data_IF_421206798983
#
_entry.id   IF_421206798983
#
_cell.length_a   1.000
_cell.length_b   1.000
_cell.length_c   1.000
_cell.angle_alpha   90.00
_cell.angle_beta   90.00
_cell.angle_gamma   90.00
#
_symmetry.space_group_name_H-M   'P 1'
#
loop_
_entity.id
_entity.type
_entity.pdbx_description
1 polymer ?
#
# COMPACT_ATOMS: atom_id res chain seq x y z
N UNK A 1 25.05 -28.47 81.96
CA UNK A 1 24.05 -28.24 81.77
C UNK A 1 23.80 -28.17 80.03
N UNK A 2 23.06 -28.87 79.41
CA UNK A 2 23.55 -29.18 77.95
C UNK A 2 22.39 -27.98 77.24
N UNK A 3 22.99 -27.12 76.86
CA UNK A 3 21.99 -26.18 75.94
C UNK A 3 23.07 -25.34 74.94
N UNK A 4 23.99 -25.92 73.89
CA UNK A 4 24.75 -25.42 72.93
C UNK A 4 24.57 -26.61 71.64
N UNK A 5 24.06 -27.38 71.59
CA UNK A 5 24.34 -28.40 70.28
C UNK A 5 23.24 -28.39 69.46
N UNK A 6 22.03 -27.66 69.79
CA UNK A 6 21.09 -27.27 68.64
C UNK A 6 20.76 -25.85 67.84
N UNK A 7 21.47 -24.73 68.54
CA UNK A 7 21.37 -23.86 67.52
C UNK A 7 22.70 -23.71 66.59
N UNK A 8 23.91 -24.83 66.72
CA UNK A 8 24.85 -24.45 65.52
C UNK A 8 24.41 -24.64 64.50
N UNK A 9 23.59 -26.08 64.25
CA UNK A 9 23.36 -26.79 63.23
C UNK A 9 21.94 -26.17 62.29
N UNK A 10 21.37 -25.97 62.87
CA UNK A 10 20.07 -24.74 62.15
C UNK A 10 20.93 -23.63 61.83
N UNK A 11 21.63 -22.85 61.85
CA UNK A 11 22.55 -21.98 61.17
C UNK A 11 23.41 -22.64 60.01
N UNK A 12 23.85 -23.24 60.07
CA UNK A 12 24.63 -23.76 58.96
C UNK A 12 23.90 -24.06 57.74
N UNK A 13 22.25 -24.89 58.00
CA UNK A 13 21.76 -25.44 57.00
C UNK A 13 20.83 -24.29 56.57
N UNK A 14 20.54 -22.86 56.99
CA UNK A 14 20.29 -21.73 56.37
C UNK A 14 20.94 -21.08 54.97
N UNK A 15 22.72 -20.93 56.11
CA UNK A 15 23.27 -20.53 55.16
C UNK A 15 23.96 -20.93 54.38
N UNK A 16 23.66 -22.28 53.99
CA UNK A 16 24.37 -23.25 52.14
C UNK A 16 22.60 -22.95 51.72
N UNK A 17 21.60 -22.78 51.86
CA UNK A 17 20.32 -22.83 51.07
C UNK A 17 20.45 -21.15 50.36
N UNK A 18 20.66 -20.27 51.20
CA UNK A 18 20.82 -18.86 50.54
C UNK A 18 21.78 -18.58 49.36
N UNK A 19 23.01 -19.33 49.89
CA UNK A 19 24.48 -19.11 48.78
C UNK A 19 23.71 -19.66 47.50
N UNK A 20 22.96 -21.13 47.10
CA UNK A 20 22.42 -21.57 46.22
C UNK A 20 21.55 -20.89 45.51
N UNK A 21 20.83 -20.56 46.35
CA UNK A 21 19.74 -19.42 45.53
C UNK A 21 20.04 -18.56 44.66
N UNK A 22 21.50 -17.74 45.37
CA UNK A 22 22.27 -16.49 45.00
C UNK A 22 22.78 -17.18 43.30
N UNK A 23 23.23 -18.34 43.66
CA UNK A 23 24.05 -18.76 42.16
C UNK A 23 23.17 -19.29 41.20
N UNK A 24 21.84 -19.60 40.92
CA UNK A 24 20.81 -19.84 40.65
C UNK A 24 20.23 -18.26 39.37
N UNK A 25 20.01 -17.53 40.08
CA UNK A 25 19.31 -16.60 39.95
C UNK A 25 20.32 -15.38 38.78
N UNK A 26 21.77 -15.80 38.52
CA UNK A 26 22.56 -15.19 37.61
C UNK A 26 22.83 -15.82 36.75
N UNK A 27 21.81 -16.71 36.36
CA UNK A 27 22.19 -17.45 34.43
C UNK A 27 21.04 -17.39 33.89
N UNK A 28 20.08 -15.81 33.78
CA UNK A 28 19.19 -15.67 32.97
C UNK A 28 19.07 -14.13 32.44
N UNK A 29 20.09 -14.09 32.67
CA UNK A 29 20.31 -12.82 31.80
C UNK A 29 20.56 -13.15 30.19
N UNK A 30 19.34 -13.28 29.46
CA UNK A 30 19.88 -13.84 28.42
C UNK A 30 20.28 -11.95 27.43
N UNK A 31 21.19 -12.23 27.26
CA UNK A 31 21.65 -10.82 26.07
C UNK A 31 21.03 -10.59 25.31
N UNK A 32 19.75 -9.55 24.86
CA UNK A 32 18.90 -8.63 23.97
C UNK A 32 19.93 -8.41 22.63
N UNK A 33 20.53 -9.17 22.13
CA UNK A 33 21.42 -8.95 20.69
C UNK A 33 20.21 -7.90 20.26
N UNK A 34 20.79 -6.98 20.39
CA UNK A 34 20.30 -5.00 19.65
C UNK A 34 20.41 -6.00 18.32
N UNK A 35 18.76 -5.91 17.87
CA UNK A 35 18.89 -6.00 16.39
C UNK A 35 19.85 -4.84 15.75
N UNK A 36 20.38 -5.11 14.95
CA UNK A 36 21.36 -3.71 14.17
C UNK A 36 20.55 -3.53 13.09
N UNK A 37 19.72 -2.56 13.06
CA UNK A 37 18.56 -2.56 12.20
C UNK A 37 19.35 -1.44 11.09
N UNK A 38 20.01 -2.12 10.02
CA UNK A 38 20.81 -1.15 9.11
C UNK A 38 19.80 -0.54 7.77
N UNK A 39 19.61 0.54 7.49
CA UNK A 39 18.83 1.20 6.91
C UNK A 39 19.74 1.57 5.62
N UNK A 40 20.03 0.62 4.62
CA UNK A 40 20.81 1.08 3.41
C UNK A 40 19.35 1.54 2.05
N UNK A 41 19.59 3.02 2.01
CA UNK A 41 19.08 3.77 0.78
C UNK A 41 19.73 4.29 0.24
N UNK A 42 19.87 4.25 -1.33
CA UNK A 42 20.46 5.46 -2.61
C UNK A 42 19.41 6.41 -2.57
N UNK A 43 20.15 7.30 -2.12
CA UNK A 43 19.47 8.80 -2.47
C UNK A 43 19.62 9.02 -4.12
N UNK A 44 17.99 9.25 -4.78
CA UNK A 44 17.88 9.72 -6.00
C UNK A 44 17.48 10.96 -6.16
N UNK A 45 18.94 11.82 -6.81
CA UNK A 45 18.41 13.55 -7.16
C UNK A 45 17.77 13.25 -8.63
N UNK A 46 16.37 13.40 -8.03
CA UNK A 46 15.59 14.13 -9.51
C UNK A 46 13.84 14.51 -8.36
N UNK A 47 13.07 15.37 -9.50
CA UNK A 47 11.64 15.44 -9.63
C UNK A 47 10.41 15.37 -10.21
N UNK A 48 9.61 14.79 -10.05
CA UNK A 48 8.53 14.69 -11.23
C UNK A 48 7.50 15.29 -10.39
N UNK A 49 6.84 15.70 -11.42
CA UNK A 49 5.78 17.05 -11.01
C UNK A 49 4.27 16.50 -12.09
N UNK A 50 3.45 15.99 -11.54
CA UNK A 50 2.13 16.48 -12.64
C UNK A 50 1.48 17.09 -13.84
N UNK A 51 1.57 17.58 -14.42
CA UNK A 51 1.21 18.57 -15.57
C UNK A 51 -0.04 18.86 -15.43
N UNK A 52 -1.01 18.47 -14.82
CA UNK A 52 -2.35 18.74 -14.09
C UNK A 52 -2.72 18.84 -12.73
N UNK A 53 -3.45 19.57 -12.35
CA UNK A 53 -4.13 19.48 -10.78
C UNK A 53 -5.21 19.09 -10.96
N UNK A 54 -5.85 18.75 -12.10
CA UNK A 54 -7.02 17.31 -11.82
C UNK A 54 -7.53 17.19 -13.19
N UNK A 55 -8.08 15.66 -13.59
CA UNK A 55 -8.12 14.63 -14.71
C UNK A 55 -9.34 14.17 -14.65
N UNK A 56 -10.52 14.69 -15.64
CA UNK A 56 -11.91 13.83 -15.35
C UNK A 56 -11.75 13.09 -16.66
N UNK A 57 -12.17 11.77 -16.00
CA UNK A 57 -12.40 10.47 -17.32
C UNK A 57 -13.79 10.16 -17.10
N UNK A 58 -14.38 10.56 -18.64
CA UNK A 58 -15.61 10.39 -18.82
C UNK A 58 -16.40 8.89 -19.77
N UNK A 59 -16.83 8.28 -19.11
CA UNK A 59 -17.32 7.39 -20.44
C UNK A 59 -18.67 7.85 -21.49
N UNK A 60 -18.11 8.13 -22.94
CA UNK A 60 -19.05 9.07 -23.23
C UNK A 60 -20.27 8.29 -24.21
N UNK A 61 -20.27 6.81 -24.09
CA UNK A 61 -21.18 6.77 -24.33
C UNK A 61 -22.03 5.84 -23.21
N UNK A 62 -23.64 5.46 -22.82
CA UNK A 62 -24.01 5.19 -21.82
C UNK A 62 -24.15 3.81 -21.56
N UNK A 63 -24.07 3.36 -20.21
CA UNK A 63 -23.71 2.39 -19.79
C UNK A 63 -24.46 1.28 -20.10
N UNK A 64 -25.02 -0.05 -20.84
CA UNK A 64 -25.92 -0.51 -20.44
C UNK A 64 -25.83 -1.76 -19.22
N UNK A 65 -27.11 -1.07 -18.12
CA UNK A 65 -26.61 -1.86 -17.05
C UNK A 65 -26.54 -3.52 -16.86
N UNK A 66 -27.74 -3.89 -18.07
CA UNK A 66 -27.55 -5.35 -18.09
C UNK A 66 -26.22 -6.12 -18.40
N UNK A 67 -25.38 -5.36 -18.54
CA UNK A 67 -24.04 -5.82 -18.76
C UNK A 67 -22.82 -5.54 -18.58
N UNK A 68 -23.06 -4.82 -17.55
CA UNK A 68 -22.06 -4.52 -16.50
C UNK A 68 -21.94 -5.82 -15.24
N UNK A 69 -20.76 -6.78 -14.95
CA UNK A 69 -20.71 -7.75 -14.31
C UNK A 69 -20.24 -7.67 -13.20
N UNK A 70 -19.98 -8.56 -12.24
CA UNK A 70 -19.30 -8.56 -10.96
C UNK A 70 -17.71 -8.77 -11.43
N UNK A 71 -17.63 -9.27 -12.26
CA UNK A 71 -16.09 -9.19 -12.28
C UNK A 71 -15.27 -8.50 -12.66
N UNK A 72 -14.06 -8.15 -11.68
CA UNK A 72 -13.18 -7.03 -11.63
C UNK A 72 -12.47 -6.76 -12.91
N UNK A 73 -11.93 -8.02 -13.62
CA UNK A 73 -11.00 -8.25 -14.79
C UNK A 73 -12.15 -8.05 -16.19
N UNK A 74 -13.62 -7.67 -15.80
CA UNK A 74 -14.13 -7.47 -17.05
C UNK A 74 -14.12 -5.96 -18.18
N UNK A 75 -13.67 -5.93 -18.95
CA UNK A 75 -13.77 -4.90 -19.88
C UNK A 75 -14.66 -4.49 -20.93
N UNK A 76 -15.93 -4.63 -20.58
CA UNK A 76 -17.15 -4.73 -21.36
C UNK A 76 -17.38 -3.27 -21.30
N UNK A 77 -17.15 -2.19 -20.45
CA UNK A 77 -17.14 -0.75 -20.35
C UNK A 77 -15.68 -0.36 -19.85
N UNK A 78 -14.79 -0.34 -20.48
CA UNK A 78 -13.65 0.12 -20.38
C UNK A 78 -12.91 1.10 -21.24
N UNK A 79 -12.58 2.46 -20.07
CA UNK A 79 -11.93 3.45 -20.49
C UNK A 79 -10.55 3.66 -20.34
N UNK A 80 -9.35 3.55 -21.32
CA UNK A 80 -8.12 4.00 -21.34
C UNK A 80 -7.86 5.95 -21.06
N UNK A 81 -7.03 5.96 -20.40
CA UNK A 81 -6.11 7.38 -19.99
C UNK A 81 -5.00 7.45 -19.68
N UNK A 82 -4.34 8.74 -19.62
CA UNK A 82 -2.94 8.45 -19.74
C UNK A 82 -2.54 9.49 -18.77
N UNK A 83 -2.07 9.78 -17.46
CA UNK A 83 -1.31 10.77 -16.67
C UNK A 83 -0.09 11.00 -17.15
N UNK A 84 0.15 12.59 -17.53
CA UNK A 84 1.23 13.20 -17.89
C UNK A 84 1.85 13.87 -16.61
N UNK A 85 3.33 13.77 -16.89
CA UNK A 85 4.19 14.54 -15.06
C UNK A 85 5.76 14.54 -15.98
N UNK A 86 5.73 16.20 -16.06
CA UNK A 86 7.31 16.36 -15.91
C UNK A 86 8.45 15.92 -15.10
N UNK A 87 9.62 15.12 -15.57
CA UNK A 87 11.05 15.23 -14.85
C UNK A 87 12.02 15.82 -14.78
N UNK A 88 12.59 16.07 -13.75
CA UNK A 88 13.94 16.43 -13.60
C UNK A 88 14.69 16.28 -13.11
N UNK A 89 16.27 16.41 -13.29
CA UNK A 89 17.32 16.23 -11.95
C UNK A 89 18.05 14.76 -12.05
N UNK A 90 17.21 13.91 -12.56
CA UNK A 90 17.75 12.37 -12.56
C UNK A 90 18.89 12.39 -13.04
N UNK A 91 19.90 11.17 -12.31
CA UNK A 91 20.88 10.56 -12.80
C UNK A 91 20.57 9.84 -13.80
N UNK A 92 20.66 9.96 -15.15
CA UNK A 92 20.36 8.91 -15.63
C UNK A 92 21.29 7.51 -16.78
N UNK A 93 22.46 8.11 -16.11
CA UNK A 93 24.14 7.96 -16.95
C UNK A 93 24.20 6.27 -16.80
N UNK A 94 23.12 5.64 -15.81
CA UNK A 94 23.23 3.62 -15.48
C UNK A 94 22.10 3.26 -15.88
N UNK A 95 21.05 4.27 -16.83
CA UNK A 95 19.85 3.55 -17.10
C UNK A 95 18.33 4.38 -16.50
N UNK A 96 17.55 3.63 -15.90
CA UNK A 96 16.31 4.34 -15.57
C UNK A 96 16.34 4.77 -14.13
N UNK A 97 15.34 5.66 -13.44
CA UNK A 97 15.32 5.81 -12.39
C UNK A 97 14.25 5.48 -11.53
N UNK A 98 13.51 4.71 -10.49
CA UNK A 98 12.85 3.80 -9.77
C UNK A 98 12.31 5.31 -8.80
N UNK A 99 10.96 5.23 -9.27
CA UNK A 99 9.93 6.69 -8.72
C UNK A 99 8.60 5.93 -8.08
N UNK A 100 7.84 6.12 -7.08
CA UNK A 100 6.54 6.03 -6.64
C UNK A 100 5.66 6.78 -7.02
N UNK A 101 4.37 6.29 -7.70
CA UNK A 101 3.20 7.27 -7.46
C UNK A 101 2.40 6.64 -6.58
N UNK A 102 1.52 7.25 -5.54
CA UNK A 102 0.51 6.55 -4.15
C UNK A 102 -0.82 7.34 -5.05
N UNK A 103 -1.83 5.70 -4.92
CA UNK A 103 -2.64 6.54 -5.01
C UNK A 103 -4.05 6.19 -4.32
N UNK A 104 -4.88 7.17 -3.67
CA UNK A 104 -5.79 7.08 -2.61
C UNK A 104 -7.17 7.23 -3.10
N UNK A 105 -8.25 6.98 -2.06
CA UNK A 105 -9.70 7.05 -2.44
C UNK A 105 -9.69 8.64 -2.24
N UNK A 106 -10.00 9.75 -2.87
CA UNK A 106 -10.30 11.30 -2.72
C UNK A 106 -11.77 11.37 -1.61
N UNK A 107 -11.93 12.15 -1.01
CA UNK A 107 -13.52 12.95 -0.59
C UNK A 107 -14.84 11.94 -1.38
N UNK A 108 -15.37 11.83 -0.43
CA UNK A 108 -16.80 11.10 -0.97
C UNK A 108 -16.53 9.75 -1.66
N UNK A 109 -15.69 9.44 -2.11
CA UNK A 109 -15.50 7.88 -2.37
C UNK A 109 -15.07 7.51 -1.43
N UNK A 110 -15.14 5.74 -1.79
CA UNK A 110 -14.96 4.54 -1.15
C UNK A 110 -14.68 3.16 -1.87
N UNK A 111 -13.55 2.49 -1.08
CA UNK A 111 -12.99 1.63 -2.04
C UNK A 111 -13.22 0.10 -1.17
N UNK A 112 -14.10 -0.74 -1.55
CA UNK A 112 -14.13 -2.07 -1.08
C UNK A 112 -12.89 -3.32 -0.87
N UNK A 113 -13.00 -4.09 -0.53
CA UNK A 113 -11.66 -5.22 -0.68
C UNK A 113 -11.30 -5.92 -1.59
N UNK A 114 -12.26 -5.78 -2.63
CA UNK A 114 -11.89 -5.80 -4.25
C UNK A 114 -11.61 -5.01 -4.76
N UNK A 115 -11.01 -3.76 -4.15
CA UNK A 115 -10.17 -2.76 -4.84
C UNK A 115 -11.43 -1.67 -6.08
N UNK A 116 -12.97 -2.57 -5.71
CA UNK A 116 -14.17 -1.80 -6.24
C UNK A 116 -13.92 -0.14 -5.31
N UNK A 117 -13.99 0.93 -6.67
CA UNK A 117 -13.97 2.37 -6.14
C UNK A 117 -15.19 2.92 -6.36
N UNK A 118 -16.12 3.38 -5.50
CA UNK A 118 -17.32 4.10 -5.45
C UNK A 118 -17.65 5.38 -4.63
N UNK A 119 -18.61 6.16 -5.42
CA UNK A 119 -18.94 6.99 -4.26
C UNK A 119 -19.77 6.89 -2.90
N UNK A 120 -19.40 6.89 -1.73
CA UNK A 120 -19.69 6.54 -0.59
C UNK A 120 -21.48 6.76 -0.17
N UNK A 121 -22.05 7.58 -0.92
CA UNK A 121 -23.85 7.75 -1.57
C UNK A 121 -23.74 6.82 -2.85
N UNK A 122 -23.88 5.64 -2.62
CA UNK A 122 -23.80 4.83 -4.08
C UNK A 122 -24.89 4.21 -3.92
N UNK A 123 -26.05 4.90 -4.97
CA UNK A 123 -27.54 3.94 -6.00
C UNK A 123 -27.59 3.45 -6.81
N UNK A 124 -26.41 3.09 -7.11
CA UNK A 124 -26.30 2.28 -8.53
C UNK A 124 -26.21 0.69 -8.51
N UNK A 125 -25.04 0.91 -7.45
CA UNK A 125 -24.51 -0.59 -7.54
C UNK A 125 -23.53 -0.97 -8.50
N UNK A 126 -23.17 0.26 -8.99
CA UNK A 126 -21.75 -0.11 -9.74
C UNK A 126 -20.46 0.25 -9.04
N UNK A 127 -19.28 0.32 -9.85
CA UNK A 127 -17.99 0.56 -9.24
C UNK A 127 -16.83 0.99 -10.01
N UNK A 128 -16.23 1.17 -9.96
CA UNK A 128 -15.16 1.39 -10.81
C UNK A 128 -13.61 0.45 -10.69
N UNK A 129 -13.11 0.39 -11.48
CA UNK A 129 -11.56 -0.62 -11.24
C UNK A 129 -11.06 0.34 -11.62
N UNK A 130 -9.91 0.27 -11.09
CA UNK A 130 -8.44 1.02 -11.62
C UNK A 130 -7.56 0.02 -11.88
N UNK A 131 -6.76 -0.03 -12.88
CA UNK A 131 -5.67 -0.76 -13.34
C UNK A 131 -4.55 0.31 -14.09
N UNK A 132 -3.34 0.05 -13.46
CA UNK A 132 -2.05 0.68 -13.98
C UNK A 132 -1.95 -0.40 -15.42
N UNK A 133 -1.23 0.01 -16.78
CA UNK A 133 -0.56 -0.55 -17.82
C UNK A 133 0.84 -0.06 -17.65
N UNK A 134 1.54 -1.27 -18.29
CA UNK A 134 2.79 -1.32 -19.56
C UNK A 134 3.05 -0.38 -20.04
N UNK A 135 4.24 0.16 -20.35
CA UNK A 135 4.12 1.54 -21.76
C UNK A 135 3.57 0.97 -23.23
N UNK A 136 3.35 -0.01 -22.91
CA UNK A 136 2.82 -1.09 -23.97
C UNK A 136 1.41 -0.86 -24.31
N UNK A 137 0.58 -0.58 -23.21
CA UNK A 137 -0.58 -0.52 -22.86
C UNK A 137 -1.26 -1.59 -22.86
N UNK A 138 -0.48 -2.81 -22.71
CA UNK A 138 -1.34 -4.41 -23.56
C UNK A 138 -1.27 -4.99 -21.75
N UNK A 139 -0.37 -5.03 -21.16
CA UNK A 139 -0.52 -5.31 -19.80
C UNK A 139 -1.00 -4.41 -18.44
N UNK A 140 -2.40 -4.75 -18.25
CA UNK A 140 -2.85 -3.83 -17.55
C UNK A 140 -3.25 -4.78 -16.06
N UNK A 141 -2.66 -4.48 -14.94
CA UNK A 141 -2.68 -4.67 -13.90
C UNK A 141 -3.71 -3.88 -13.18
N UNK A 142 -4.92 -4.32 -11.86
CA UNK A 142 -5.34 -4.06 -11.05
C UNK A 142 -4.35 -2.81 -10.07
N UNK A 143 -4.97 -2.00 -9.57
CA UNK A 143 -4.03 -0.45 -8.32
C UNK A 143 -4.61 -1.45 -7.07
N UNK A 144 -3.91 -1.65 -6.35
CA UNK A 144 -3.97 -2.26 -5.05
C UNK A 144 -4.15 -0.92 -4.26
N UNK A 145 -5.37 -0.51 -4.24
CA UNK A 145 -5.16 0.42 -3.15
C UNK A 145 -5.66 0.32 -1.85
N UNK A 146 -6.38 -0.71 -1.36
CA UNK A 146 -6.14 -1.26 -0.37
C UNK A 146 -4.77 -1.84 0.40
N UNK A 147 -4.00 -2.48 -0.42
CA UNK A 147 -2.54 -2.37 -0.09
C UNK A 147 -2.08 -1.44 0.02
N UNK A 148 -2.15 -0.03 -0.12
CA UNK A 148 -1.43 1.24 0.10
C UNK A 148 -1.72 1.43 -1.08
N UNK A 149 -1.99 1.32 -2.22
CA UNK A 149 -2.09 1.82 -3.60
C UNK A 149 -0.68 2.40 -4.17
N UNK A 150 0.23 1.99 -3.97
CA UNK A 150 2.21 2.37 -4.90
C UNK A 150 1.94 1.34 -5.59
N UNK A 151 2.07 2.35 -6.96
CA UNK A 151 2.09 1.86 -8.33
C UNK A 151 3.56 2.37 -8.38
N UNK A 152 4.45 1.63 -8.33
CA UNK A 152 6.44 1.34 -9.24
C UNK A 152 6.07 2.16 -10.69
N UNK A 153 6.92 3.31 -11.00
CA UNK A 153 7.06 3.38 -12.26
C UNK A 153 8.69 3.60 -11.97
N UNK A 154 9.40 3.98 -13.85
CA UNK A 154 10.66 4.03 -13.92
C UNK A 154 10.75 5.51 -15.02
N UNK A 155 11.62 6.41 -14.39
CA UNK A 155 11.79 7.59 -15.63
C UNK A 155 13.35 7.28 -16.27
N UNK A 156 12.90 7.00 -17.02
CA UNK A 156 13.29 7.01 -18.51
C UNK A 156 14.29 8.12 -19.16
N UNK A 157 13.85 9.50 -19.23
CA UNK A 157 14.62 10.47 -19.64
C UNK A 157 14.07 12.22 -18.10
N UNK A 158 14.34 12.57 -18.66
CA UNK A 158 14.57 14.32 -17.99
C UNK A 158 13.40 15.29 -18.36
N UNK A 159 12.12 14.53 -18.86
CA UNK A 159 11.36 15.13 -20.04
C UNK A 159 9.88 14.64 -19.43
N UNK A 160 9.43 15.77 -20.23
CA UNK A 160 7.26 15.10 -20.04
C UNK A 160 6.97 13.48 -20.46
N UNK A 161 6.51 13.06 -19.25
CA UNK A 161 6.55 11.42 -19.95
C UNK A 161 5.43 11.20 -19.25
N UNK A 162 4.43 10.06 -19.65
CA UNK A 162 3.12 8.99 -19.25
C UNK A 162 2.93 8.17 -18.35
N UNK A 163 1.96 7.79 -17.77
CA UNK A 163 1.39 6.98 -17.16
C UNK A 163 -0.12 5.90 -18.12
N UNK A 164 0.22 4.90 -18.53
CA UNK A 164 -1.32 4.69 -19.10
C UNK A 164 -2.41 3.78 -17.72
N UNK A 165 -3.57 4.46 -18.06
CA UNK A 165 -4.13 3.57 -16.74
C UNK A 165 -5.43 2.94 -17.58
N UNK A 166 -6.21 2.25 -16.91
CA UNK A 166 -7.70 2.07 -17.52
C UNK A 166 -8.71 2.11 -16.28
N UNK A 167 -9.74 2.14 -16.65
CA UNK A 167 -11.02 2.12 -15.63
C UNK A 167 -12.34 1.65 -16.03
N UNK A 168 -12.57 0.94 -15.60
CA UNK A 168 -13.73 -0.23 -16.24
C UNK A 168 -15.02 0.27 -14.84
N UNK A 169 -16.09 -0.23 -15.37
CA UNK A 169 -17.17 -0.48 -14.43
C UNK A 169 -17.61 -1.72 -14.25
N UNK A 170 -17.72 -1.74 -13.66
CA UNK A 170 -17.95 -3.64 -12.56
C UNK A 170 -19.33 -3.12 -11.65
N UNK A 171 -19.82 -4.62 -11.54
CA UNK A 171 -21.04 -4.29 -10.57
C UNK A 171 -20.57 -4.25 -8.91
N UNK A 172 -20.84 -3.71 -7.87
CA UNK A 172 -20.77 -3.28 -6.50
C UNK A 172 -21.93 -4.39 -5.64
N UNK A 173 -21.03 -5.54 -4.80
CA UNK A 173 -21.71 -6.43 -4.14
C UNK A 173 -22.45 -7.20 -5.23
N UNK A 174 -23.89 -8.15 -4.27
CA UNK A 174 -24.31 -9.21 -5.15
C UNK A 174 -25.52 -8.79 -5.70
N UNK A 175 -25.91 -7.15 -5.41
CA UNK A 175 -27.47 -6.48 -6.11
C UNK A 175 -26.98 -6.49 -7.60
N UNK A 176 -27.88 -6.48 -8.30
CA UNK A 176 -28.04 -6.07 -9.63
C UNK A 176 -27.81 -4.37 -9.83
N UNK A 177 -27.01 -3.92 -10.54
CA UNK A 177 -26.85 -2.44 -10.52
C UNK A 177 -28.03 -1.84 -11.24
N UNK A 178 -28.02 -0.59 -11.05
CA UNK A 178 -29.49 0.57 -11.69
C UNK A 178 -29.34 1.76 -12.26
N UNK A 179 -29.88 2.11 -12.82
CA UNK A 179 -29.55 3.65 -13.12
C UNK A 179 -29.12 4.81 -12.68
N UNK A 180 -28.65 5.37 -12.69
CA UNK A 180 -27.93 6.85 -11.98
C UNK A 180 -26.72 6.78 -11.97
N UNK A 181 -26.50 8.37 -11.75
CA UNK A 181 -24.92 8.81 -11.90
C UNK A 181 -24.22 7.96 -10.88
N UNK A 182 -23.05 7.68 -11.58
CA UNK A 182 -21.77 7.27 -10.59
C UNK A 182 -20.45 7.94 -10.59
N UNK A 183 -20.33 8.54 -9.93
CA UNK A 183 -19.03 9.51 -10.29
C UNK A 183 -17.96 9.16 -8.50
N UNK A 184 -16.68 9.05 -9.03
CA UNK A 184 -15.87 8.62 -7.56
C UNK A 184 -14.41 9.38 -8.41
N UNK A 185 -13.77 9.61 -6.64
CA UNK A 185 -12.00 9.98 -7.54
C UNK A 185 -11.10 9.79 -6.56
N UNK A 186 -10.64 9.35 -7.12
CA UNK A 186 -8.84 8.93 -6.78
C UNK A 186 -7.89 10.42 -6.28
N UNK A 187 -7.20 10.35 -5.36
CA UNK A 187 -6.18 11.48 -5.91
C UNK A 187 -4.94 10.29 -5.73
N UNK A 188 -3.98 11.28 -6.61
CA UNK A 188 -2.66 10.61 -6.88
C UNK A 188 -1.48 11.89 -6.36
N UNK A 189 -0.37 10.78 -5.56
CA UNK A 189 0.36 11.66 -5.22
C UNK A 189 2.06 11.38 -5.77
N UNK A 190 3.05 11.74 -6.10
CA UNK A 190 4.23 11.64 -6.52
C UNK A 190 5.38 11.60 -5.48
N UNK A 191 5.31 10.21 -5.12
CA UNK A 191 6.26 9.78 -3.64
C UNK A 191 7.95 10.00 -4.12
N UNK A 192 8.49 11.45 -3.68
CA UNK A 192 9.87 10.98 -3.59
C UNK A 192 10.75 10.01 -2.74
N UNK A 193 11.42 9.64 -3.57
CA UNK A 193 12.18 8.32 -2.63
C UNK A 193 13.06 8.74 -2.23
#
# INVERSE_FOLDING_TARGET
MFITDKFTKSLISVGSTLLFAMLTFGYTIQSVQAVEMKVIGKVIKGTCVVDVDSMEVKFNQPIFIPEVKEDINDKTFLKPFSLKYNCSGFDLSTGTAPYLMKITASTGTSIDTSNKIYPTTNNTKAAFVLKKCDDSKANCNIVDINGGGVVPFQVTENASLESHFEVSVVQLGASKPTPGELVAAVDITLLQP
#
